data_IF_848838620702
#
_entry.id   IF_848838620702
#
_cell.length_a   1.000
_cell.length_b   1.000
_cell.length_c   1.000
_cell.angle_alpha   90.00
_cell.angle_beta   90.00
_cell.angle_gamma   90.00
#
_symmetry.space_group_name_H-M   'P 1'
#
loop_
_entity.id
_entity.type
_entity.pdbx_description
1 polymer ?
#
# COMPACT_ATOMS: atom_id res chain seq x y z
N UNK A 1 -18.49 -0.13 -8.43
CA UNK A 1 -18.20 1.17 -7.84
C UNK A 1 -17.26 0.25 -6.67
N UNK A 2 -16.13 -0.17 -7.48
CA UNK A 2 -15.09 -1.08 -6.68
C UNK A 2 -14.31 0.11 -6.13
N UNK A 3 -13.90 1.53 -6.42
CA UNK A 3 -12.70 2.23 -5.89
C UNK A 3 -13.59 3.28 -4.90
N UNK A 4 -14.81 3.44 -5.12
CA UNK A 4 -15.42 4.46 -4.19
C UNK A 4 -15.27 4.30 -2.29
N UNK A 5 -15.04 5.38 -1.73
CA UNK A 5 -14.24 5.36 -0.12
C UNK A 5 -13.82 6.32 0.44
N UNK A 6 -13.09 6.02 1.57
CA UNK A 6 -12.16 6.58 1.96
C UNK A 6 -11.24 6.02 2.10
N UNK A 7 -9.96 6.36 2.16
CA UNK A 7 -8.81 5.41 2.19
C UNK A 7 -7.78 6.51 3.16
N UNK A 8 -6.72 5.78 4.21
CA UNK A 8 -5.56 6.28 4.51
C UNK A 8 -4.68 6.02 3.91
N UNK A 9 -3.81 7.22 3.79
CA UNK A 9 -2.16 7.63 3.16
C UNK A 9 -1.31 7.27 4.29
N UNK A 10 -0.28 6.83 4.06
CA UNK A 10 1.06 7.37 5.21
C UNK A 10 1.44 8.36 4.25
N UNK A 11 1.85 9.54 5.10
CA UNK A 11 2.86 10.35 4.71
C UNK A 11 4.13 10.21 5.75
N UNK A 12 5.39 9.96 5.06
CA UNK A 12 6.32 10.72 5.63
C UNK A 12 7.05 11.81 5.84
N UNK A 13 6.54 12.50 6.66
CA UNK A 13 7.35 13.98 6.98
C UNK A 13 9.27 13.59 7.53
N UNK A 14 10.05 13.67 7.13
CA UNK A 14 11.21 14.16 7.25
C UNK A 14 11.87 15.13 7.71
N UNK A 15 11.64 15.42 9.05
CA UNK A 15 12.02 16.22 10.15
C UNK A 15 12.77 15.48 11.17
N UNK A 16 13.99 16.90 11.28
CA UNK A 16 14.95 16.61 12.02
C UNK A 16 15.13 15.34 13.04
N UNK A 17 15.86 14.75 12.80
CA UNK A 17 15.99 13.23 13.65
C UNK A 17 14.72 12.32 13.63
N UNK A 18 13.77 12.99 13.77
CA UNK A 18 12.71 11.78 14.14
C UNK A 18 12.02 11.92 12.61
N UNK A 19 11.93 10.29 12.42
CA UNK A 19 10.53 10.25 11.05
C UNK A 19 9.17 10.48 12.26
N UNK A 20 8.70 11.26 12.13
CA UNK A 20 7.20 11.17 12.06
C UNK A 20 6.41 10.77 11.17
N UNK A 21 5.96 9.77 11.22
CA UNK A 21 4.64 8.97 10.26
C UNK A 21 3.55 9.55 10.46
N UNK A 22 2.96 10.25 9.79
CA UNK A 22 1.65 10.79 9.48
C UNK A 22 0.97 10.18 8.72
N UNK A 23 -1.00 10.36 8.82
CA UNK A 23 -1.65 9.26 7.90
C UNK A 23 -2.64 10.68 7.32
N UNK A 24 -2.76 10.57 6.49
CA UNK A 24 -3.66 11.71 5.50
C UNK A 24 -4.88 10.73 4.89
N UNK A 25 -6.25 11.45 4.91
CA UNK A 25 -7.13 10.71 4.42
C UNK A 25 -7.55 11.23 3.35
N UNK A 26 -7.79 10.28 1.77
CA UNK A 26 -8.10 10.44 0.47
C UNK A 26 -9.29 9.68 -0.03
N UNK A 27 -10.15 10.66 -0.51
CA UNK A 27 -11.76 10.26 -0.60
C UNK A 27 -11.88 9.78 -2.11
N UNK A 28 -12.25 8.71 -2.27
CA UNK A 28 -12.45 8.25 -3.86
C UNK A 28 -13.91 8.73 -4.10
N UNK A 29 -14.31 9.39 -4.55
CA UNK A 29 -16.17 9.97 -4.85
C UNK A 29 -16.03 9.30 -6.58
N UNK A 30 -17.22 9.34 -6.99
CA UNK A 30 -17.65 9.26 -8.22
C UNK A 30 -16.72 9.62 -9.87
N UNK A 31 -16.52 10.97 -9.30
CA UNK A 31 -16.15 11.64 -10.15
C UNK A 31 -14.90 12.64 -9.84
N UNK A 32 -14.04 12.37 -8.64
CA UNK A 32 -12.94 12.94 -7.96
C UNK A 32 -11.98 12.17 -6.91
N UNK A 33 -11.03 12.67 -7.10
CA UNK A 33 -10.48 11.89 -5.66
C UNK A 33 -9.14 13.54 -4.97
N UNK A 34 -10.05 13.48 -4.14
CA UNK A 34 -9.34 15.25 -3.20
C UNK A 34 -8.58 14.65 -2.69
N UNK A 35 -7.44 15.34 -2.52
CA UNK A 35 -7.42 16.60 -3.27
C UNK A 35 -6.14 16.50 -4.34
N UNK A 36 -6.53 15.70 -5.26
CA UNK A 36 -5.72 15.43 -6.36
C UNK A 36 -6.71 15.44 -8.04
N UNK A 37 -7.59 15.51 -7.87
CA UNK A 37 -8.44 16.48 -8.47
C UNK A 37 -9.59 15.82 -9.00
N UNK A 38 -10.33 16.08 -10.26
CA UNK A 38 -11.45 15.52 -10.53
C UNK A 38 -11.04 14.63 -12.06
N UNK A 39 -11.80 13.02 -11.97
CA UNK A 39 -11.51 12.98 -13.08
C UNK A 39 -12.14 13.51 -14.43
N UNK A 40 -11.02 13.39 -15.01
CA UNK A 40 -11.21 14.10 -16.61
C UNK A 40 -11.01 13.10 -17.57
N UNK A 41 -10.26 11.91 -17.82
CA UNK A 41 -10.52 10.88 -18.33
C UNK A 41 -10.17 9.36 -17.86
N UNK A 42 -11.25 8.26 -18.09
CA UNK A 42 -10.72 6.90 -17.63
C UNK A 42 -10.54 6.18 -18.89
N UNK A 43 -9.53 5.07 -18.73
CA UNK A 43 -8.83 4.08 -20.20
C UNK A 43 -8.62 3.14 -19.09
N UNK A 44 -9.53 1.85 -19.11
CA UNK A 44 -9.08 0.56 -17.94
C UNK A 44 -8.91 0.99 -17.09
N UNK A 45 -7.26 0.53 -16.31
CA UNK A 45 -7.24 1.09 -15.02
C UNK A 45 -6.02 2.09 -15.14
N UNK A 46 -6.20 3.45 -16.45
CA UNK A 46 -5.65 4.59 -16.08
C UNK A 46 -6.80 5.54 -15.70
N UNK A 47 -6.66 6.42 -14.74
CA UNK A 47 -7.60 7.57 -14.88
C UNK A 47 -6.51 8.72 -14.56
N UNK A 48 -7.08 9.48 -15.21
CA UNK A 48 -6.44 10.89 -15.68
C UNK A 48 -7.53 12.16 -14.91
N UNK A 49 -6.89 12.65 -13.94
CA UNK A 49 -7.08 13.61 -12.74
C UNK A 49 -6.93 14.77 -13.43
N UNK A 50 -7.41 16.46 -13.22
CA UNK A 50 -7.64 17.06 -13.63
C UNK A 50 -7.74 18.10 -12.76
N UNK A 51 -6.82 18.99 -12.14
CA UNK A 51 -7.02 19.81 -10.25
C UNK A 51 -7.15 21.49 -11.70
N UNK A 52 -8.12 22.10 -11.37
CA UNK A 52 -8.38 23.60 -12.15
C UNK A 52 -7.98 24.83 -10.88
N UNK A 53 -7.92 23.97 -9.36
CA UNK A 53 -8.10 24.87 -8.53
C UNK A 53 -6.67 25.92 -7.94
N UNK A 54 -5.69 25.74 -8.41
CA UNK A 54 -4.02 26.53 -8.33
C UNK A 54 -4.45 27.45 -9.82
N UNK A 55 -4.88 27.79 -10.62
CA UNK A 55 -4.84 28.77 -11.07
C UNK A 55 -4.35 28.64 -12.65
N UNK A 56 -3.92 27.12 -12.95
CA UNK A 56 -3.64 26.14 -14.25
C UNK A 56 -4.00 25.07 -14.10
N UNK A 57 -4.63 24.70 -15.30
CA UNK A 57 -4.75 22.98 -15.47
C UNK A 57 -3.72 22.14 -15.22
N UNK A 58 -3.96 21.41 -14.34
CA UNK A 58 -2.96 20.24 -13.58
C UNK A 58 -3.51 18.93 -14.16
N UNK A 59 -3.11 18.33 -15.42
CA UNK A 59 -3.57 16.76 -15.42
C UNK A 59 -2.43 16.16 -14.99
N UNK A 60 -2.65 14.86 -13.86
CA UNK A 60 -1.66 13.42 -13.70
C UNK A 60 -2.73 12.38 -14.56
N UNK A 61 -2.02 11.27 -14.74
CA UNK A 61 -2.44 9.65 -15.01
C UNK A 61 -1.80 9.40 -13.74
N UNK A 62 -2.88 8.20 -13.12
CA UNK A 62 -2.99 7.50 -12.28
C UNK A 62 -3.00 5.76 -12.17
N UNK A 63 -2.36 4.96 -12.33
CA UNK A 63 -2.44 3.74 -12.86
C UNK A 63 -3.69 2.94 -11.39
N UNK A 64 -4.66 3.02 -11.48
CA UNK A 64 -5.32 2.16 -9.98
C UNK A 64 -5.27 0.32 -10.15
N UNK A 65 -4.60 0.17 -9.12
CA UNK A 65 -4.58 -1.44 -9.11
C UNK A 65 -5.49 -1.98 -8.08
N UNK A 66 -6.59 -2.35 -7.68
CA UNK A 66 -7.36 -3.20 -6.88
C UNK A 66 -6.27 -4.59 -5.96
N UNK A 67 -5.44 -4.60 -4.89
CA UNK A 67 -5.06 -5.77 -4.62
C UNK A 67 -5.49 -6.61 -3.47
N UNK A 68 -6.47 -5.66 -2.77
CA UNK A 68 -7.79 -6.43 -2.20
C UNK A 68 -9.05 -5.47 -1.94
N UNK A 69 -9.84 -6.59 -1.77
CA UNK A 69 -10.99 -5.24 -1.44
C UNK A 69 -10.89 -3.95 -0.44
N UNK A 70 -10.04 -4.14 -0.05
CA UNK A 70 -9.55 -2.57 1.17
C UNK A 70 -8.10 -2.28 1.03
N UNK A 71 -7.80 -2.19 -0.22
CA UNK A 71 -6.50 -1.83 -0.56
C UNK A 71 -6.44 -1.55 -1.77
N UNK A 72 -6.00 0.01 -2.03
CA UNK A 72 -5.93 0.28 -3.54
C UNK A 72 -4.62 0.69 -3.84
N UNK A 73 -3.41 0.37 -4.66
CA UNK A 73 -2.43 0.37 -5.36
C UNK A 73 -2.64 1.71 -6.38
N UNK A 74 -1.81 2.80 -6.31
CA UNK A 74 -1.93 3.82 -7.59
C UNK A 74 -0.58 3.89 -7.92
N UNK A 75 0.01 3.73 -8.92
CA UNK A 75 1.25 4.05 -9.65
C UNK A 75 1.12 5.66 -10.35
N UNK A 76 2.27 6.75 -10.11
CA UNK A 76 1.81 7.29 -11.09
C UNK A 76 3.49 8.17 -11.03
N UNK A 77 4.22 9.43 -12.25
CA UNK A 77 4.88 9.67 -12.32
C UNK A 77 5.14 10.80 -10.50
N UNK A 78 4.65 10.83 -9.70
CA UNK A 78 4.81 11.58 -8.51
C UNK A 78 3.42 13.12 -8.60
N UNK A 79 2.97 12.49 -7.00
CA UNK A 79 1.93 13.64 -6.70
C UNK A 79 2.26 15.23 -6.98
N UNK A 80 3.87 15.64 -7.29
CA UNK A 80 4.31 16.82 -7.78
C UNK A 80 4.63 17.05 -8.96
N UNK A 81 3.95 16.49 -9.84
CA UNK A 81 4.60 16.47 -11.45
C UNK A 81 2.70 16.38 -12.08
N UNK A 82 3.00 17.48 -13.03
CA UNK A 82 2.04 17.48 -13.81
C UNK A 82 1.80 18.42 -14.71
N UNK A 83 0.58 18.17 -16.09
CA UNK A 83 0.57 18.29 -17.33
C UNK A 83 -0.50 19.20 -17.41
N UNK A 84 -0.45 20.63 -18.72
CA UNK A 84 -1.44 21.44 -18.89
C UNK A 84 -2.31 20.88 -20.26
N UNK A 85 -1.62 19.85 -20.79
CA UNK A 85 -1.89 18.89 -21.65
C UNK A 85 -2.13 17.55 -21.67
N UNK A 86 -3.32 17.82 -22.70
CA UNK A 86 -3.83 15.69 -22.17
C UNK A 86 -3.02 15.10 -23.16
N UNK A 87 -2.15 15.30 -24.63
CA UNK A 87 -1.45 14.37 -25.18
C UNK A 87 -0.13 14.33 -24.39
N UNK A 88 0.24 15.12 -23.79
CA UNK A 88 1.45 15.22 -22.72
C UNK A 88 0.92 14.16 -21.56
N UNK A 89 -0.05 14.04 -21.14
CA UNK A 89 -0.52 13.54 -19.76
C UNK A 89 -0.56 12.00 -20.14
N UNK A 90 -1.08 11.68 -21.03
CA UNK A 90 -1.18 10.36 -22.21
C UNK A 90 -0.23 9.83 -22.37
N UNK A 91 0.87 10.08 -22.48
CA UNK A 91 1.98 9.57 -22.77
C UNK A 91 2.85 8.90 -21.82
N UNK A 92 2.80 9.77 -20.53
CA UNK A 92 3.11 9.40 -19.55
C UNK A 92 2.56 8.61 -18.28
N UNK A 93 1.58 8.29 -18.83
CA UNK A 93 0.69 6.95 -17.85
C UNK A 93 0.70 6.24 -17.93
N UNK A 94 1.28 5.11 -16.78
CA UNK A 94 2.32 3.58 -16.57
C UNK A 94 0.92 2.97 -17.54
N UNK A 95 2.07 2.00 -17.77
CA UNK A 95 1.49 0.72 -18.14
C UNK A 95 1.97 -0.42 -17.67
N UNK A 96 1.23 -1.66 -17.60
CA UNK A 96 1.57 -2.64 -16.70
C UNK A 96 2.87 -3.37 -17.04
N UNK A 97 3.72 -2.76 -17.47
CA UNK A 97 5.20 -3.66 -17.81
C UNK A 97 5.78 -2.43 -17.22
N UNK A 98 5.44 -1.03 -17.56
CA UNK A 98 6.78 -0.13 -16.58
C UNK A 98 5.95 -0.08 -15.14
N UNK A 99 4.94 -0.56 -14.71
CA UNK A 99 4.18 -0.67 -13.58
C UNK A 99 5.74 -1.53 -12.81
N UNK A 100 5.88 -3.25 -13.68
CA UNK A 100 6.63 -4.16 -12.97
C UNK A 100 7.74 -3.66 -13.00
N UNK A 101 8.42 -3.26 -13.73
CA UNK A 101 9.65 -2.56 -13.38
C UNK A 101 9.60 -1.61 -12.98
N UNK A 102 8.90 -1.26 -11.77
CA UNK A 102 9.00 0.26 -10.50
C UNK A 102 9.42 1.20 -11.13
N UNK A 103 8.88 2.04 -12.67
CA UNK A 103 9.72 2.95 -12.88
C UNK A 103 9.14 4.01 -12.11
N UNK A 104 7.43 3.85 -11.62
CA UNK A 104 6.65 4.90 -11.24
C UNK A 104 6.29 5.14 -9.90
N UNK A 105 6.38 6.14 -8.79
CA UNK A 105 6.15 6.13 -7.92
C UNK A 105 4.61 5.30 -7.45
N UNK A 106 4.74 4.54 -6.68
CA UNK A 106 3.88 4.03 -5.89
C UNK A 106 3.34 4.78 -4.82
N UNK A 107 1.70 4.60 -4.87
CA UNK A 107 1.25 4.56 -3.76
C UNK A 107 0.42 3.95 -3.30
N UNK A 108 -0.05 2.99 -1.34
CA UNK A 108 -0.67 2.61 -1.13
C UNK A 108 -1.52 3.28 -0.38
N UNK A 109 -2.97 2.91 -0.81
CA UNK A 109 -4.77 3.01 0.19
C UNK A 109 -4.95 2.35 0.77
N UNK A 110 -5.17 2.28 2.33
CA UNK A 110 -6.05 1.48 2.87
C UNK A 110 -7.25 1.89 2.94
N UNK A 111 -8.01 1.34 3.08
CA UNK A 111 -9.86 1.58 3.45
C UNK A 111 -10.12 2.04 4.38
N UNK A 112 -10.21 3.35 4.95
CA UNK A 112 -10.75 3.14 6.02
C UNK A 112 -12.37 2.84 6.39
N UNK A 113 -12.56 1.92 7.48
CA UNK A 113 -13.46 0.97 7.84
C UNK A 113 -14.34 2.10 8.50
N UNK A 114 -15.61 1.82 8.12
CA UNK A 114 -16.97 2.77 8.95
C UNK A 114 -17.14 1.98 10.19
N UNK A 115 -17.32 2.52 11.27
CA UNK A 115 -16.92 2.14 12.15
C UNK A 115 -18.56 1.65 12.72
N UNK A 116 -20.06 2.36 11.58
CA UNK A 116 -20.96 1.58 11.44
C UNK A 116 -21.50 0.18 11.72
N UNK A 117 -20.49 -0.52 10.47
CA UNK A 117 -20.79 -1.96 10.35
C UNK A 117 -19.29 -2.57 11.22
N UNK A 118 -19.13 -2.79 12.12
CA UNK A 118 -17.88 -4.07 12.97
C UNK A 118 -17.73 -5.00 11.77
N UNK A 119 -18.45 -6.02 10.95
CA UNK A 119 -18.42 -7.03 10.35
C UNK A 119 -18.34 -7.17 9.24
N UNK A 120 -17.79 -5.86 8.65
CA UNK A 120 -17.42 -5.61 7.38
C UNK A 120 -15.98 -5.88 7.00
N UNK A 121 -15.17 -5.66 8.59
CA UNK A 121 -13.69 -5.74 8.15
C UNK A 121 -13.23 -6.57 9.60
N UNK A 122 -13.14 -7.80 9.26
CA UNK A 122 -12.40 -8.68 9.78
C UNK A 122 -11.41 -9.53 8.83
N UNK A 123 -10.75 -8.60 8.68
CA UNK A 123 -9.26 -8.59 8.17
C UNK A 123 -8.02 -7.73 8.17
N UNK A 124 -7.77 -6.90 9.60
CA UNK A 124 -6.67 -6.60 10.22
C UNK A 124 -5.43 -6.47 8.93
N UNK A 125 -5.28 -5.69 8.05
CA UNK A 125 -4.09 -6.55 7.06
C UNK A 125 -2.81 -5.87 7.94
N UNK A 126 -2.05 -7.09 8.11
CA UNK A 126 -0.57 -6.88 8.32
C UNK A 126 0.41 -6.14 7.78
N UNK A 127 0.85 -5.16 7.97
CA UNK A 127 2.11 -4.36 6.74
C UNK A 127 3.09 -5.17 6.55
N UNK A 128 3.17 -6.08 6.64
CA UNK A 128 4.19 -7.72 6.21
C UNK A 128 3.64 -8.45 5.73
N UNK A 129 3.36 -8.43 4.03
CA UNK A 129 3.22 -8.45 2.74
C UNK A 129 4.41 -9.55 2.50
N UNK A 130 4.58 -11.27 2.63
CA UNK A 130 5.23 -12.02 2.14
C UNK A 130 5.52 -13.40 3.19
N UNK A 131 6.50 -14.10 2.39
CA UNK A 131 7.06 -15.14 2.54
C UNK A 131 8.52 -14.93 3.76
N UNK A 132 9.13 -14.95 3.75
CA UNK A 132 10.50 -14.68 4.97
C UNK A 132 11.50 -15.43 5.51
N UNK A 133 12.46 -16.06 5.22
CA UNK A 133 13.86 -16.86 5.97
C UNK A 133 14.01 -15.47 7.10
N UNK A 134 14.03 -16.69 8.48
CA UNK A 134 14.89 -15.62 9.24
C UNK A 134 15.75 -16.14 10.07
N UNK A 135 16.74 -15.77 10.46
CA UNK A 135 17.23 -16.18 11.66
C UNK A 135 17.25 -15.85 12.90
N UNK A 136 17.53 -16.41 14.09
CA UNK A 136 17.07 -16.06 15.49
C UNK A 136 18.38 -16.58 16.58
N UNK A 137 18.31 -15.09 17.25
CA UNK A 137 19.23 -15.11 18.91
C UNK A 137 18.79 -14.70 19.67
N UNK A 138 18.54 -15.91 20.98
CA UNK A 138 18.30 -15.07 22.51
C UNK A 138 18.96 -15.48 23.39
N UNK A 139 18.70 -15.24 24.28
CA UNK A 139 19.33 -15.57 25.26
C UNK A 139 20.81 -16.03 25.38
N UNK A 140 21.41 -14.88 25.11
CA UNK A 140 22.79 -14.85 24.74
C UNK A 140 23.56 -16.08 24.12
N UNK A 141 22.55 -16.54 23.37
CA UNK A 141 22.97 -17.41 22.01
C UNK A 141 22.83 -18.37 22.41
N UNK A 142 21.76 -18.98 23.71
CA UNK A 142 21.93 -20.41 24.02
C UNK A 142 20.10 -20.66 23.22
N UNK A 143 19.64 -19.79 22.89
CA UNK A 143 18.51 -20.17 21.50
C UNK A 143 18.97 -19.71 20.41
N UNK A 144 19.04 -20.35 19.36
CA UNK A 144 19.50 -20.09 17.97
C UNK A 144 19.25 -20.74 16.88
N UNK A 145 18.86 -19.77 16.03
CA UNK A 145 18.29 -20.55 14.72
C UNK A 145 19.00 -20.06 13.71
N UNK A 146 20.36 -20.37 13.02
CA UNK A 146 21.45 -20.16 12.76
C UNK A 146 21.69 -20.16 10.98
N UNK A 147 20.67 -21.06 10.83
CA UNK A 147 19.98 -21.45 8.75
C UNK A 147 18.44 -20.99 8.70
N UNK A 148 18.79 -20.50 7.43
CA UNK A 148 17.41 -19.56 7.14
C UNK A 148 16.80 -20.62 6.42
N UNK A 149 16.11 -21.74 7.72
CA UNK A 149 15.24 -22.68 7.36
C UNK A 149 13.88 -22.04 7.81
N UNK A 150 13.91 -21.16 8.74
CA UNK A 150 12.93 -20.79 9.39
C UNK A 150 12.03 -20.09 8.67
N UNK A 151 10.75 -19.56 8.74
CA UNK A 151 9.83 -19.14 7.65
C UNK A 151 9.01 -18.18 8.93
N UNK A 152 8.81 -16.64 8.15
CA UNK A 152 7.95 -15.82 8.74
C UNK A 152 6.94 -15.53 7.55
N UNK A 153 5.04 -15.78 8.01
CA UNK A 153 4.77 -15.72 6.98
C UNK A 153 3.37 -15.19 7.30
N UNK A 154 2.56 -13.97 6.55
CA UNK A 154 1.10 -13.70 6.82
C UNK A 154 -0.01 -13.88 6.25
N UNK A 155 0.03 -15.22 5.28
CA UNK A 155 -0.59 -15.95 4.21
C UNK A 155 -0.81 -17.12 4.72
N UNK A 156 -2.29 -17.64 4.81
CA UNK A 156 -3.47 -17.06 3.91
C UNK A 156 -4.16 -15.96 4.66
N UNK A 157 -3.75 -15.91 5.40
CA UNK A 157 -4.77 -14.69 6.91
C UNK A 157 -4.23 -13.61 7.07
N UNK A 158 -4.34 -12.45 6.34
CA UNK A 158 -4.15 -11.51 6.51
C UNK A 158 -3.66 -10.35 8.03
N UNK A 159 -4.52 -11.20 9.25
CA UNK A 159 -4.04 -10.47 10.42
C UNK A 159 -3.88 -11.47 11.43
N UNK A 160 -3.07 -12.56 10.93
CA UNK A 160 -1.82 -13.37 11.65
C UNK A 160 -0.86 -13.79 10.94
N UNK A 161 0.43 -13.32 11.50
CA UNK A 161 1.86 -13.37 11.33
C UNK A 161 2.28 -15.27 11.61
N UNK A 162 2.06 -16.18 11.02
CA UNK A 162 2.46 -17.18 11.50
C UNK A 162 4.61 -17.48 11.37
N UNK A 163 4.61 -17.77 12.74
CA UNK A 163 6.56 -18.20 12.50
C UNK A 163 6.70 -19.31 12.43
N UNK A 164 7.38 -19.75 12.01
CA UNK A 164 7.75 -21.28 11.50
C UNK A 164 9.57 -21.67 12.67
N UNK A 165 10.07 -22.10 13.24
CA UNK A 165 11.27 -22.43 13.69
C UNK A 165 11.52 -23.65 13.18
N UNK A 166 12.45 -24.23 12.30
CA UNK A 166 13.25 -25.11 11.86
C UNK A 166 14.33 -25.12 11.83
N UNK A 167 14.93 -26.42 12.38
CA UNK A 167 16.46 -26.64 12.47
C UNK A 167 17.13 -26.09 13.28
N UNK A 168 16.27 -25.48 14.14
CA UNK A 168 17.34 -24.74 15.75
C UNK A 168 17.70 -24.96 16.51
N UNK A 169 18.47 -24.65 17.91
CA UNK A 169 18.61 -25.55 19.17
C UNK A 169 17.74 -26.05 19.64
N UNK A 170 16.21 -26.09 19.64
CA UNK A 170 15.50 -26.84 19.93
C UNK A 170 14.10 -27.01 19.03
N UNK A 171 13.30 -27.90 19.49
CA UNK A 171 12.59 -28.94 18.36
C UNK A 171 11.90 -27.68 17.56
N UNK A 172 11.79 -28.05 16.17
CA UNK A 172 10.46 -27.21 15.16
C UNK A 172 9.56 -27.15 16.01
N UNK A 173 9.00 -25.80 15.86
CA UNK A 173 7.38 -25.63 16.28
C UNK A 173 6.91 -24.01 15.73
N UNK A 174 5.38 -23.95 15.88
CA UNK A 174 4.88 -22.72 14.92
C UNK A 174 4.46 -22.37 15.92
N UNK A 175 4.08 -20.92 15.67
CA UNK A 175 3.79 -19.94 16.62
C UNK A 175 2.84 -18.90 15.74
N UNK A 176 1.59 -18.65 15.97
CA UNK A 176 0.88 -17.70 15.36
C UNK A 176 0.30 -16.30 16.30
N UNK A 177 0.60 -14.86 15.55
CA UNK A 177 0.75 -13.73 16.54
C UNK A 177 -0.19 -13.10 15.70
N UNK A 178 -1.13 -12.96 16.26
CA UNK A 178 -2.56 -11.72 16.08
C UNK A 178 -1.49 -10.33 15.99
N UNK A 179 -1.72 -9.65 15.04
CA UNK A 179 -1.41 -8.13 14.69
C UNK A 179 -2.42 -7.56 15.35
N UNK A 180 -2.35 -6.65 15.96
CA UNK A 180 -3.57 -5.50 16.77
C UNK A 180 -2.74 -4.05 16.32
N UNK A 181 -3.37 -3.96 15.41
CA UNK A 181 -3.39 -2.58 15.37
C UNK A 181 -3.77 -1.56 16.02
#
# INVERSE_FOLDING_TARGET
>A
MEYVGTYLIQTQAEGFGHAATSFSEITFEMDAIPPWGKCFRRRGNNVILKDSTGGEDCMRCFHLTLKAPNIIQIHTEGLGKCYTKEEAVKATCPDDRAVHERKFKEIMLYRKQDLKNPLASDQTFCPISGKFRFTYTASNGEFRCDQTMSELSNCPVGNTLGVKFRQCSFPDMGKYFIVLS
#
